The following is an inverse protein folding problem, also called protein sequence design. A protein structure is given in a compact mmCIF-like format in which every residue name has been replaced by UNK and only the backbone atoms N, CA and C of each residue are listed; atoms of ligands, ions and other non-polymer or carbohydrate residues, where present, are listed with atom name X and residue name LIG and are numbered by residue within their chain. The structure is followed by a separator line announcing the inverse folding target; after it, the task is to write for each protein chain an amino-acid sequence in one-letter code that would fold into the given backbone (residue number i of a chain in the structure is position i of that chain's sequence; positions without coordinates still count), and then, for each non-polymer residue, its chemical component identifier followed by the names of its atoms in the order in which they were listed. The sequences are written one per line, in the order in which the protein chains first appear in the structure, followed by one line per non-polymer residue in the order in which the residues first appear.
data_IF_239335613274
#
_entry.id   IF_239335613274
#
_cell.length_a   1.000
_cell.length_b   1.000
_cell.length_c   1.000
_cell.angle_alpha   90.00
_cell.angle_beta   90.00
_cell.angle_gamma   90.00
#
_symmetry.space_group_name_H-M   'P 1'
#
loop_
_entity.id
_entity.type
_entity.pdbx_description
1 polymer ?
#
# COMPACT_ATOMS: atom_id res chain seq x y z
N UNK A 1 22.54 23.60 -25.60
CA UNK A 1 21.53 23.51 -25.79
C UNK A 1 20.37 22.31 -25.45
N UNK A 2 19.98 22.36 -24.33
CA UNK A 2 18.81 21.66 -23.87
C UNK A 2 18.68 20.24 -23.81
N UNK A 3 19.55 19.11 -23.09
CA UNK A 3 19.16 18.05 -22.80
C UNK A 3 17.93 18.15 -22.72
N UNK A 4 17.17 17.15 -23.63
CA UNK A 4 15.60 16.89 -22.96
C UNK A 4 15.61 15.92 -22.30
N UNK A 5 15.14 16.85 -21.31
CA UNK A 5 13.91 15.54 -20.08
C UNK A 5 12.70 14.96 -20.41
N UNK A 6 13.14 14.19 -21.12
CA UNK A 6 11.53 12.87 -21.65
C UNK A 6 11.36 12.73 -20.14
N UNK A 7 10.09 13.88 -19.79
CA UNK A 7 9.81 13.30 -18.47
C UNK A 7 8.63 12.29 -18.95
N UNK A 8 8.99 10.77 -18.89
CA UNK A 8 8.12 9.75 -18.95
C UNK A 8 7.55 10.03 -17.79
N UNK A 9 5.69 10.00 -17.98
CA UNK A 9 4.71 9.40 -17.14
C UNK A 9 4.79 8.47 -16.74
N UNK A 10 6.11 8.03 -15.73
CA UNK A 10 6.19 7.07 -14.98
C UNK A 10 4.35 7.09 -14.20
N UNK A 11 3.52 6.19 -14.33
CA UNK A 11 2.08 5.93 -13.87
C UNK A 11 3.03 5.92 -12.17
N UNK A 12 3.17 6.87 -11.38
CA UNK A 12 3.23 6.88 -10.48
C UNK A 12 2.32 6.22 -9.01
N UNK A 13 2.65 5.41 -8.33
CA UNK A 13 1.90 4.62 -7.36
C UNK A 13 1.30 6.04 -6.04
N UNK A 14 -0.33 5.41 -6.45
CA UNK A 14 -0.66 6.45 -5.05
C UNK A 14 -1.23 5.59 -3.94
N UNK A 15 -1.14 6.00 -2.63
CA UNK A 15 -1.87 5.21 -1.36
C UNK A 15 -3.18 4.93 -1.33
N UNK A 16 -3.72 3.79 -1.28
CA UNK A 16 -5.18 3.77 -1.68
C UNK A 16 -5.82 4.03 -0.72
N UNK A 17 -6.77 5.09 -1.27
CA UNK A 17 -8.06 6.00 -0.03
C UNK A 17 -8.93 4.92 0.79
N UNK A 18 -8.65 5.03 1.67
CA UNK A 18 -9.17 3.95 2.65
C UNK A 18 -10.98 4.36 2.75
N UNK A 19 -10.95 5.68 3.15
CA UNK A 19 -12.37 6.63 3.55
C UNK A 19 -13.52 6.00 2.79
N UNK A 20 -13.55 5.21 1.87
CA UNK A 20 -14.90 4.55 1.53
C UNK A 20 -14.73 3.49 1.06
N UNK A 21 -13.55 2.60 1.52
CA UNK A 21 -13.26 1.35 1.49
C UNK A 21 -13.88 0.26 2.77
N UNK A 22 -13.86 1.11 3.96
CA UNK A 22 -14.67 0.12 4.97
C UNK A 22 -15.84 0.71 4.84
N UNK A 23 -17.17 1.03 3.56
CA UNK A 23 -18.27 1.06 3.48
C UNK A 23 -18.72 2.54 4.86
N UNK A 24 -19.44 1.68 5.95
CA UNK A 24 -19.91 2.07 7.04
C UNK A 24 -19.22 2.54 8.14
N UNK A 25 -18.15 1.68 7.87
CA UNK A 25 -17.08 1.53 9.51
C UNK A 25 -16.51 2.75 9.43
N UNK A 26 -16.21 2.95 10.99
CA UNK A 26 -15.93 4.19 11.81
C UNK A 26 -14.99 3.86 12.88
N UNK A 27 -13.95 4.17 13.32
CA UNK A 27 -12.75 4.51 12.08
C UNK A 27 -12.11 3.88 10.83
N UNK A 28 -12.40 4.72 9.89
CA UNK A 28 -11.31 3.22 8.57
C UNK A 28 -9.93 3.90 8.19
N UNK A 29 -8.98 3.24 8.65
CA UNK A 29 -7.49 3.45 8.44
C UNK A 29 -6.76 2.75 7.46
N UNK A 30 -6.15 3.34 6.65
CA UNK A 30 -4.81 2.65 6.34
C UNK A 30 -3.89 2.26 6.79
N UNK A 31 -3.46 0.83 6.56
CA UNK A 31 -2.57 0.57 7.85
C UNK A 31 -1.54 -0.19 6.63
N UNK A 32 -0.29 -0.39 7.32
CA UNK A 32 0.96 -1.52 6.15
C UNK A 32 0.87 -2.36 7.14
N UNK A 33 0.64 -3.57 6.44
CA UNK A 33 1.35 -5.07 7.03
C UNK A 33 2.31 -5.42 6.88
N UNK A 34 3.28 -6.00 7.34
CA UNK A 34 4.35 -6.98 6.61
C UNK A 34 3.94 -8.43 6.62
N UNK A 35 4.35 -8.65 5.41
CA UNK A 35 3.85 -10.40 5.65
C UNK A 35 5.15 -11.22 6.44
N UNK A 36 5.07 -12.10 7.19
CA UNK A 36 6.44 -12.27 7.90
C UNK A 36 6.45 -13.21 6.98
N UNK A 37 8.48 -13.36 7.32
CA UNK A 37 9.03 -14.33 5.76
C UNK A 37 8.85 -15.76 6.61
N UNK A 38 8.95 -16.76 6.01
CA UNK A 38 9.07 -18.28 6.27
C UNK A 38 10.68 -19.03 6.81
N UNK A 39 11.16 -18.30 6.20
CA UNK A 39 12.98 -18.50 6.11
C UNK A 39 13.39 -17.38 6.41
N UNK A 40 13.69 -17.21 7.48
CA UNK A 40 14.87 -16.11 7.85
C UNK A 40 16.17 -15.86 7.08
N UNK A 41 16.15 -17.09 6.19
CA UNK A 41 17.94 -16.68 4.98
C UNK A 41 16.77 -16.54 3.79
N UNK A 42 17.51 -15.31 3.09
CA UNK A 42 17.33 -14.69 2.29
C UNK A 42 16.41 -13.57 1.72
N UNK A 43 15.89 -12.61 2.72
CA UNK A 43 15.29 -11.49 1.78
C UNK A 43 15.91 -10.37 3.26
N UNK A 44 16.10 -9.40 2.33
CA UNK A 44 16.57 -8.23 3.49
C UNK A 44 15.35 -7.10 3.83
N UNK A 45 14.59 -7.40 3.90
CA UNK A 45 13.21 -7.19 3.37
C UNK A 45 11.94 -7.63 3.41
N UNK A 46 11.32 -8.13 4.31
CA UNK A 46 9.76 -8.95 4.18
C UNK A 46 9.06 -8.12 3.43
N UNK A 47 8.17 -9.03 2.91
CA UNK A 47 7.47 -7.99 1.49
C UNK A 47 5.75 -7.17 2.29
N UNK A 48 5.97 -6.16 2.43
CA UNK A 48 5.02 -5.37 2.87
C UNK A 48 3.74 -5.16 1.77
N UNK A 49 2.13 -5.15 2.08
CA UNK A 49 1.45 -4.39 1.87
C UNK A 49 0.37 -3.59 2.40
N UNK A 50 0.06 -2.78 1.47
CA UNK A 50 -1.16 -1.84 2.08
C UNK A 50 -2.54 -2.12 2.03
N UNK A 51 -3.25 -2.44 3.52
CA UNK A 51 -4.81 -2.72 3.59
C UNK A 51 -5.62 -1.53 3.88
N UNK A 52 -6.94 -1.32 3.80
CA UNK A 52 -7.58 -1.07 5.04
C UNK A 52 -7.63 -1.60 6.19
N UNK A 53 -7.79 -1.12 7.43
CA UNK A 53 -8.94 -1.92 8.83
C UNK A 53 -9.71 -1.02 9.10
N UNK A 54 -10.41 -1.10 9.76
CA UNK A 54 -11.54 -1.11 11.14
C UNK A 54 -11.86 -1.82 11.96
N UNK A 55 -12.16 -1.49 12.97
CA UNK A 55 -11.96 -2.31 14.24
C UNK A 55 -11.41 -4.15 13.88
N UNK A 56 -10.40 -4.07 13.57
CA UNK A 56 -9.69 -5.75 13.51
C UNK A 56 -9.97 -6.28 11.77
N UNK A 57 -11.03 -5.49 11.38
CA UNK A 57 -11.50 -6.28 9.98
C UNK A 57 -10.51 -5.66 8.79
N UNK A 58 -9.90 -6.58 7.79
CA UNK A 58 -9.46 -6.19 6.40
C UNK A 58 -10.09 -6.02 6.03
N UNK A 59 -9.93 -4.77 5.03
CA UNK A 59 -10.88 -4.56 3.68
C UNK A 59 -10.36 -4.34 2.29
N UNK A 60 -10.65 -4.81 0.82
CA UNK A 60 -9.81 -4.87 -0.05
C UNK A 60 -9.42 -3.54 -0.27
N UNK A 61 -8.16 -3.11 -0.95
CA UNK A 61 -8.09 -1.68 -1.38
C UNK A 61 -8.19 -1.93 -3.01
N UNK A 62 -8.53 -0.73 -3.58
CA UNK A 62 -9.33 -1.03 -4.83
C UNK A 62 -7.73 -0.13 -5.94
#
# INVERSE_FOLDING_TARGET
MEGVVETYKTAGSRLPDCLHACGSCSPCRLVMIHFRCSSLAEAETCPMAYKCMCNNKSYPVP
#
